data_IF_461327790616
#
_entry.id   IF_461327790616
#
_cell.length_a   1.000
_cell.length_b   1.000
_cell.length_c   1.000
_cell.angle_alpha   90.00
_cell.angle_beta   90.00
_cell.angle_gamma   90.00
#
_symmetry.space_group_name_H-M   'P 1'
#
loop_
_entity.id
_entity.type
_entity.pdbx_description
1 polymer ?
#
# COMPACT_ATOMS: atom_id res chain seq x y z
N UNK A 1 0.16 -41.00 -11.51
CA UNK A 1 -1.12 -39.79 -11.16
C UNK A 1 -0.80 -38.10 -11.12
N UNK A 2 -1.52 -37.62 -12.08
CA UNK A 2 -1.27 -36.06 -12.38
C UNK A 2 -2.10 -35.60 -11.54
N UNK A 3 -2.13 -35.01 -10.33
CA UNK A 3 -2.46 -33.52 -9.80
C UNK A 3 -2.69 -32.38 -10.20
N UNK A 4 -3.93 -31.69 -10.95
CA UNK A 4 -3.76 -30.54 -11.05
C UNK A 4 -4.37 -29.37 -9.73
N UNK A 5 -3.50 -28.96 -9.87
CA UNK A 5 -3.37 -27.71 -8.91
C UNK A 5 -3.54 -26.19 -9.85
N UNK A 6 -4.22 -26.09 -9.90
CA UNK A 6 -4.30 -24.59 -11.13
C UNK A 6 -5.20 -23.40 -10.15
N UNK A 7 -4.61 -23.01 -8.66
CA UNK A 7 -4.47 -21.83 -7.94
C UNK A 7 -4.41 -20.38 -8.68
N UNK A 8 -5.52 -20.24 -8.90
CA UNK A 8 -5.78 -18.69 -9.62
C UNK A 8 -5.01 -17.61 -8.71
N UNK A 9 -3.64 -17.09 -9.27
CA UNK A 9 -3.67 -15.80 -9.15
C UNK A 9 -3.26 -15.34 -8.05
N UNK A 10 -2.21 -15.99 -6.97
CA UNK A 10 -1.41 -14.40 -6.02
C UNK A 10 -0.69 -13.59 -6.56
N UNK A 11 -0.78 -12.52 -6.98
CA UNK A 11 0.46 -11.70 -7.38
C UNK A 11 1.59 -11.94 -6.35
N UNK A 12 2.54 -11.77 -6.50
CA UNK A 12 3.81 -12.42 -5.76
C UNK A 12 3.76 -10.91 -5.03
N UNK A 13 4.18 -11.42 -3.89
CA UNK A 13 4.19 -10.36 -2.82
C UNK A 13 5.07 -9.04 -3.23
N UNK A 14 4.61 -8.02 -3.02
CA UNK A 14 5.39 -6.77 -3.76
C UNK A 14 6.20 -6.26 -3.12
N UNK A 15 7.73 -6.31 -3.73
CA UNK A 15 8.87 -6.98 -3.48
C UNK A 15 9.59 -5.61 -2.40
N UNK A 16 8.80 -4.75 -1.84
CA UNK A 16 8.79 -3.56 -1.02
C UNK A 16 8.90 -3.82 0.51
N UNK A 17 8.63 -5.41 0.98
CA UNK A 17 8.48 -5.29 2.45
C UNK A 17 7.69 -4.24 2.83
N UNK A 18 6.86 -4.20 2.45
CA UNK A 18 5.33 -3.42 2.92
C UNK A 18 4.58 -4.20 3.56
N UNK A 19 4.25 -3.95 4.98
CA UNK A 19 3.38 -4.45 6.32
C UNK A 19 1.79 -4.46 5.76
N UNK A 20 1.14 -5.37 6.22
CA UNK A 20 -0.36 -5.33 5.76
C UNK A 20 -0.90 -3.84 6.49
N UNK A 21 -0.11 -3.00 7.31
CA UNK A 21 -1.21 -1.58 7.68
C UNK A 21 -0.83 -0.79 7.01
N UNK A 22 0.58 -1.01 5.88
CA UNK A 22 1.40 -0.17 5.38
C UNK A 22 0.56 0.09 4.13
N UNK A 23 0.04 -1.43 3.22
CA UNK A 23 -0.79 -1.79 2.30
C UNK A 23 -1.67 -0.97 2.51
N UNK A 24 -2.48 -1.13 3.23
CA UNK A 24 -3.98 -0.51 3.52
C UNK A 24 -3.82 1.07 3.52
N UNK A 25 -3.24 1.49 4.12
CA UNK A 25 -2.44 2.80 3.92
C UNK A 25 -2.50 3.60 2.63
N UNK A 26 -1.59 2.80 1.95
CA UNK A 26 -1.04 3.03 0.57
C UNK A 26 -2.48 2.99 -0.15
N UNK A 27 -3.20 1.78 0.02
CA UNK A 27 -4.51 1.52 -0.67
C UNK A 27 -5.60 3.51 -1.04
N UNK A 28 -5.47 3.75 0.42
CA UNK A 28 -6.75 4.29 0.73
C UNK A 28 -5.89 6.16 0.31
N UNK A 29 -4.39 6.20 0.14
CA UNK A 29 -3.69 6.58 -0.49
C UNK A 29 -3.65 7.03 -1.90
N UNK A 30 -4.28 5.78 -2.41
CA UNK A 30 -4.43 6.37 -4.21
C UNK A 30 -5.82 6.21 -4.34
N UNK A 31 -6.88 6.12 -3.54
CA UNK A 31 -8.34 6.69 -3.58
C UNK A 31 -8.23 7.96 -3.03
N UNK A 32 -6.90 8.82 -2.98
CA UNK A 32 -6.87 10.41 -2.89
C UNK A 32 -7.36 10.61 -1.53
N UNK A 33 -7.00 10.00 -0.02
CA UNK A 33 -7.62 10.27 1.24
C UNK A 33 -6.57 10.97 1.57
N UNK A 34 -6.06 12.31 1.98
CA UNK A 34 -5.71 12.87 2.95
C UNK A 34 -5.36 12.22 4.51
N UNK A 35 -4.18 12.52 4.68
CA UNK A 35 -3.92 11.68 6.79
C UNK A 35 -5.05 11.66 7.54
N UNK A 36 -6.04 13.16 7.37
CA UNK A 36 -7.10 13.05 8.60
C UNK A 36 -8.40 11.93 7.94
N UNK A 37 -8.71 11.97 6.77
CA UNK A 37 -9.35 11.22 6.60
C UNK A 37 -8.84 9.42 6.58
N UNK A 38 -8.36 9.38 6.21
CA UNK A 38 -6.93 7.90 6.47
C UNK A 38 -7.14 7.92 7.68
N UNK A 39 -6.74 8.22 8.92
CA UNK A 39 -6.95 8.08 9.88
C UNK A 39 -8.33 7.63 10.85
N UNK A 40 -9.56 8.78 10.21
CA UNK A 40 -10.77 8.53 10.48
C UNK A 40 -11.50 7.01 10.05
N UNK A 41 -11.14 6.94 8.87
CA UNK A 41 -11.32 5.47 7.99
C UNK A 41 -10.82 4.11 9.12
N UNK A 42 -9.53 4.57 9.21
CA UNK A 42 -8.67 3.07 9.99
C UNK A 42 -8.96 3.43 11.84
N UNK A 43 -9.87 4.41 11.85
CA UNK A 43 -9.94 4.41 13.39
C UNK A 43 -8.66 4.35 14.74
N UNK A 44 -7.35 5.29 13.90
CA UNK A 44 -6.04 5.72 14.52
C UNK A 44 -5.73 7.02 14.77
N UNK A 45 -4.83 7.61 15.01
CA UNK A 45 -4.49 8.80 15.05
C UNK A 45 -3.81 9.19 13.78
N UNK A 46 -3.77 10.47 13.01
CA UNK A 46 -3.50 11.25 12.14
C UNK A 46 -1.83 11.53 12.34
N UNK A 47 -1.21 11.46 13.41
CA UNK A 47 0.48 10.83 13.40
C UNK A 47 0.35 9.62 13.37
N UNK A 48 0.24 8.49 13.54
CA UNK A 48 0.25 7.12 13.28
C UNK A 48 0.24 7.31 11.64
N UNK A 49 -1.00 8.02 10.67
CA UNK A 49 -1.04 7.97 10.01
C UNK A 49 0.11 8.16 9.16
N UNK A 50 0.79 9.49 9.57
CA UNK A 50 1.89 9.89 9.24
C UNK A 50 2.96 9.01 9.21
N UNK A 51 2.99 8.57 10.05
CA UNK A 51 4.06 7.36 10.23
C UNK A 51 4.22 6.48 9.46
N UNK A 52 3.14 5.89 8.95
CA UNK A 52 2.84 4.51 8.20
C UNK A 52 3.60 5.41 6.93
N UNK A 53 3.11 6.24 6.52
CA UNK A 53 3.14 7.21 5.15
C UNK A 53 4.49 7.36 4.77
N UNK A 54 5.27 7.57 6.31
CA UNK A 54 6.97 7.92 5.76
C UNK A 54 7.78 6.60 5.81
N UNK A 55 7.09 5.60 6.02
CA UNK A 55 7.34 4.06 5.96
C UNK A 55 7.77 3.67 4.60
N UNK A 56 6.16 3.99 4.41
CA UNK A 56 6.26 3.85 2.78
C UNK A 56 6.44 4.31 1.60
N UNK A 57 6.74 6.02 2.24
CA UNK A 57 7.87 6.80 1.17
C UNK A 57 9.65 5.74 1.19
N UNK A 58 9.56 5.72 2.65
CA UNK A 58 11.31 5.20 2.72
C UNK A 58 10.96 3.57 1.98
N UNK A 59 10.10 2.95 2.46
CA UNK A 59 9.76 1.55 1.60
C UNK A 59 10.16 1.38 -0.16
N UNK A 60 9.28 2.30 -0.57
CA UNK A 60 9.23 2.41 -2.22
C UNK A 60 9.92 3.16 -2.90
N UNK A 61 10.87 3.94 -2.20
CA UNK A 61 11.97 4.82 -2.02
C UNK A 61 11.49 5.56 -3.03
N UNK A 62 10.38 6.52 -2.80
CA UNK A 62 10.20 7.82 -2.89
C UNK A 62 9.86 8.72 -2.00
N UNK A 63 10.07 10.26 -3.03
CA UNK A 63 10.25 11.46 -2.09
C UNK A 63 8.98 11.69 -1.85
N UNK A 64 7.98 11.70 -2.21
CA UNK A 64 6.95 12.38 -1.69
C UNK A 64 5.33 11.36 -2.04
N UNK A 65 4.04 11.63 -1.75
CA UNK A 65 2.93 11.18 -2.10
C UNK A 65 2.45 10.63 -3.05
N UNK A 66 2.64 11.42 -4.13
CA UNK A 66 2.46 11.45 -5.46
C UNK A 66 3.05 10.37 -5.82
N UNK A 67 4.39 10.40 -5.90
CA UNK A 67 4.99 9.51 -6.64
C UNK A 67 5.36 8.05 -5.67
N UNK A 68 4.48 7.77 -4.76
CA UNK A 68 4.58 6.28 -3.92
C UNK A 68 2.92 6.17 -4.46
N UNK A 69 2.08 6.73 -5.05
CA UNK A 69 0.89 6.61 -5.62
C UNK A 69 0.95 6.23 -6.62
N UNK A 70 1.79 7.01 -7.60
CA UNK A 70 2.16 6.78 -9.34
C UNK A 70 2.91 6.04 -9.29
N UNK A 71 4.19 5.04 -8.38
CA UNK A 71 4.62 3.88 -8.39
C UNK A 71 4.04 2.78 -8.08
N UNK A 72 2.81 3.16 -7.20
CA UNK A 72 2.26 1.77 -6.67
C UNK A 72 1.17 1.80 -8.13
N UNK A 73 0.32 2.39 -8.50
CA UNK A 73 -0.09 2.22 -9.76
C UNK A 73 0.22 1.60 -10.92
N UNK A 74 1.58 2.41 -11.35
CA UNK A 74 2.02 1.93 -12.02
C UNK A 74 2.89 0.28 -12.55
N UNK A 75 2.98 -0.29 -10.92
CA UNK A 75 3.60 -1.59 -10.75
C UNK A 75 2.68 -2.44 -10.20
N UNK A 76 1.25 -2.05 -9.89
CA UNK A 76 0.49 -2.85 -9.36
C UNK A 76 0.63 -3.20 -7.76
N UNK A 77 1.01 -1.88 -7.38
CA UNK A 77 2.04 -2.83 -6.04
C UNK A 77 0.54 -3.12 -4.97
N UNK A 78 -0.61 -2.50 -4.89
CA UNK A 78 -1.38 -2.18 -4.48
C UNK A 78 -3.47 -2.36 -5.50
N UNK A 79 -4.07 -3.29 -5.08
CA UNK A 79 -5.29 -2.94 -6.15
C UNK A 79 -5.93 -1.59 -5.40
N UNK A 80 -6.22 -0.73 -6.16
CA UNK A 80 -7.28 0.60 -5.64
C UNK A 80 -8.21 0.10 -5.49
#
# INVERSE_FOLDING_TARGET
>A
AQVLIRATTRPPALGYDLTEREVEVLRLMIKGMNNREIAEQLIISSSTVKNHVSSILSKLGTASRTQAVALAVEHGIVDG
#
